data_IF_089505253975
#
_entry.id   IF_089505253975
#
_cell.length_a   1.000
_cell.length_b   1.000
_cell.length_c   1.000
_cell.angle_alpha   90.00
_cell.angle_beta   90.00
_cell.angle_gamma   90.00
#
_symmetry.space_group_name_H-M   'P 1'
#
loop_
_entity.id
_entity.type
_entity.pdbx_description
1 polymer ?
#
# COMPACT_ATOMS: atom_id res chain seq x y z
N UNK A 1 16.49 -26.22 -43.56
CA UNK A 1 16.12 -24.83 -43.14
C UNK A 1 17.62 -24.68 -42.02
N UNK A 2 18.02 -23.51 -42.49
CA UNK A 2 19.67 -23.16 -42.18
C UNK A 2 18.79 -22.37 -40.54
N UNK A 3 19.72 -22.86 -39.66
CA UNK A 3 19.44 -22.12 -38.33
C UNK A 3 19.91 -20.96 -38.46
N UNK A 4 19.00 -20.06 -38.87
CA UNK A 4 19.12 -18.62 -38.87
C UNK A 4 19.91 -17.91 -37.43
N UNK A 5 20.96 -17.47 -36.96
CA UNK A 5 21.52 -17.12 -35.98
C UNK A 5 20.38 -15.96 -35.25
N UNK A 6 19.55 -15.76 -35.12
CA UNK A 6 18.34 -15.04 -34.69
C UNK A 6 19.28 -14.63 -33.43
N UNK A 7 19.81 -13.22 -32.88
CA UNK A 7 19.86 -12.55 -31.76
C UNK A 7 20.07 -10.92 -31.95
N UNK A 8 20.41 -10.20 -30.80
CA UNK A 8 20.92 -8.60 -31.08
C UNK A 8 21.70 -8.39 -32.34
N UNK A 9 20.57 -7.82 -33.31
CA UNK A 9 21.27 -7.04 -34.10
C UNK A 9 20.68 -7.57 -35.48
N UNK A 10 20.52 -8.61 -35.46
CA UNK A 10 19.48 -9.63 -36.59
C UNK A 10 18.27 -8.29 -37.18
N UNK A 11 18.69 -8.52 -38.04
CA UNK A 11 17.78 -7.54 -39.01
C UNK A 11 16.81 -7.99 -40.06
N UNK A 12 15.89 -7.79 -40.45
CA UNK A 12 14.74 -8.19 -41.43
C UNK A 12 14.39 -6.84 -42.34
N UNK A 13 14.39 -6.59 -43.39
CA UNK A 13 14.25 -5.81 -44.12
C UNK A 13 12.72 -5.92 -44.70
N UNK A 14 11.97 -4.21 -45.26
CA UNK A 14 11.43 -3.87 -45.52
C UNK A 14 10.88 -3.35 -46.83
N UNK A 15 9.83 -3.91 -47.34
CA UNK A 15 8.46 -3.89 -46.46
C UNK A 15 8.40 -5.97 -46.76
N UNK A 16 7.58 -6.23 -45.64
CA UNK A 16 6.87 -7.97 -45.52
C UNK A 16 6.09 -7.77 -46.49
N UNK A 17 6.01 -8.55 -47.54
CA UNK A 17 5.06 -8.94 -48.57
C UNK A 17 4.90 -10.11 -48.98
N UNK A 18 5.85 -10.94 -49.03
CA UNK A 18 5.91 -12.59 -49.44
C UNK A 18 5.30 -12.89 -48.20
N UNK A 19 5.39 -14.55 -47.96
CA UNK A 19 4.49 -15.64 -47.00
C UNK A 19 6.32 -15.69 -46.28
N UNK A 20 7.40 -15.79 -47.41
CA UNK A 20 8.71 -15.99 -46.96
C UNK A 20 9.64 -15.27 -45.76
N UNK A 21 8.74 -13.53 -46.01
CA UNK A 21 9.69 -12.21 -44.96
C UNK A 21 8.43 -12.80 -44.06
N UNK A 22 6.63 -12.85 -43.94
CA UNK A 22 6.21 -13.22 -42.82
C UNK A 22 6.59 -14.34 -42.25
N UNK A 23 7.01 -15.05 -42.62
CA UNK A 23 7.39 -16.57 -42.03
C UNK A 23 9.03 -16.09 -40.63
N UNK A 24 9.76 -15.19 -41.95
CA UNK A 24 10.97 -14.49 -41.30
C UNK A 24 10.71 -13.60 -39.65
N UNK A 25 10.01 -12.62 -40.48
CA UNK A 25 9.41 -12.20 -39.18
C UNK A 25 8.56 -12.49 -37.82
N UNK A 26 7.86 -14.14 -38.14
CA UNK A 26 7.50 -14.59 -37.10
C UNK A 26 8.47 -15.52 -36.57
N UNK A 27 9.54 -15.98 -37.10
CA UNK A 27 10.46 -16.58 -36.44
C UNK A 27 11.08 -15.00 -35.50
N UNK A 28 11.19 -14.09 -36.07
CA UNK A 28 12.38 -13.43 -35.25
C UNK A 28 11.31 -12.80 -34.26
N UNK A 29 10.25 -13.05 -34.29
CA UNK A 29 8.64 -12.92 -32.89
C UNK A 29 8.98 -13.59 -31.71
N UNK A 30 9.42 -14.88 -32.53
CA UNK A 30 9.20 -15.92 -31.51
C UNK A 30 10.88 -15.93 -31.07
N UNK A 31 11.61 -16.08 -31.50
CA UNK A 31 12.93 -15.61 -30.74
C UNK A 31 13.15 -15.38 -29.83
N UNK A 32 12.40 -13.44 -30.00
CA UNK A 32 12.61 -12.78 -29.03
C UNK A 32 11.45 -12.98 -27.49
N UNK A 33 10.72 -13.92 -27.84
CA UNK A 33 9.98 -14.00 -26.87
C UNK A 33 10.40 -15.59 -25.97
N UNK A 34 11.20 -16.19 -26.98
CA UNK A 34 11.92 -17.62 -26.15
C UNK A 34 13.16 -17.06 -25.75
N UNK A 35 13.77 -15.69 -25.84
CA UNK A 35 14.73 -15.49 -24.68
C UNK A 35 14.49 -14.98 -23.59
N UNK A 36 12.85 -13.80 -23.91
CA UNK A 36 12.77 -13.29 -22.75
C UNK A 36 11.76 -13.85 -21.42
N UNK A 37 11.52 -15.33 -22.14
CA UNK A 37 10.75 -16.04 -21.00
C UNK A 37 11.74 -16.38 -20.04
N UNK A 38 12.76 -16.82 -20.82
CA UNK A 38 14.14 -17.54 -20.47
C UNK A 38 15.17 -16.97 -20.06
N UNK A 39 15.17 -15.99 -20.38
CA UNK A 39 16.07 -15.11 -19.50
C UNK A 39 16.19 -14.93 -18.30
N UNK A 40 17.63 -14.98 -17.89
CA UNK A 40 18.35 -15.08 -16.62
C UNK A 40 18.75 -13.81 -15.80
N UNK A 41 19.20 -13.66 -14.54
CA UNK A 41 19.03 -12.66 -13.96
C UNK A 41 20.41 -11.75 -14.35
N UNK A 42 20.28 -10.91 -15.18
CA UNK A 42 21.58 -10.35 -15.09
C UNK A 42 21.66 -10.29 -17.05
N UNK A 43 20.44 -10.20 -17.55
CA UNK A 43 20.64 -10.18 -18.84
C UNK A 43 19.57 -9.18 -19.34
N UNK A 44 19.08 -8.77 -20.68
CA UNK A 44 18.17 -7.94 -20.77
C UNK A 44 17.33 -8.59 -21.93
N UNK A 45 16.64 -7.71 -22.08
CA UNK A 45 14.96 -7.99 -22.87
C UNK A 45 15.83 -7.37 -23.77
N UNK A 46 15.22 -8.39 -24.97
CA UNK A 46 14.97 -8.06 -26.44
C UNK A 46 13.90 -7.53 -26.93
N UNK A 47 14.01 -6.60 -27.95
CA UNK A 47 12.85 -5.82 -28.10
C UNK A 47 13.22 -5.48 -29.90
N UNK A 48 11.87 -5.28 -30.59
CA UNK A 48 12.09 -4.92 -31.64
C UNK A 48 11.80 -3.34 -32.28
N UNK A 49 13.35 -3.36 -32.76
CA UNK A 49 13.45 -1.69 -33.07
C UNK A 49 12.46 -1.38 -34.59
N UNK A 50 11.52 -0.83 -34.93
CA UNK A 50 11.04 -0.24 -36.42
C UNK A 50 12.02 0.56 -36.82
N UNK A 51 12.43 0.79 -37.59
CA UNK A 51 13.34 1.62 -38.86
C UNK A 51 12.43 1.86 -40.15
N UNK A 52 13.38 3.13 -40.42
CA UNK A 52 12.05 3.39 -41.94
C UNK A 52 11.93 2.15 -43.24
N UNK A 53 13.13 1.26 -43.11
CA UNK A 53 13.77 0.07 -43.57
C UNK A 53 13.77 -0.99 -43.54
N UNK A 54 13.68 -1.34 -42.37
CA UNK A 54 13.85 -2.92 -41.45
C UNK A 54 13.13 -2.61 -40.16
N UNK A 55 13.04 -3.98 -39.80
CA UNK A 55 12.86 -4.96 -37.97
C UNK A 55 14.24 -4.79 -37.97
N UNK A 56 13.95 -4.29 -36.83
CA UNK A 56 15.68 -4.84 -36.07
C UNK A 56 15.80 -4.96 -34.57
N UNK A 57 16.32 -6.28 -34.05
CA UNK A 57 16.51 -7.04 -32.76
C UNK A 57 17.66 -5.87 -32.06
N UNK A 58 16.81 -5.06 -30.99
CA UNK A 58 18.04 -4.58 -30.27
C UNK A 58 17.70 -5.09 -28.32
N UNK A 59 18.83 -4.50 -27.95
CA UNK A 59 18.51 -4.42 -26.19
C UNK A 59 17.75 -3.69 -26.05
N UNK A 60 16.88 -4.40 -25.20
CA UNK A 60 15.91 -3.40 -24.00
C UNK A 60 16.62 -3.57 -22.95
N UNK A 61 15.47 -3.33 -21.83
CA UNK A 61 15.99 -3.14 -20.20
C UNK A 61 16.31 -3.99 -19.74
N UNK A 62 17.34 -4.28 -18.58
CA UNK A 62 17.84 -5.33 -18.06
C UNK A 62 16.33 -6.50 -17.37
N UNK A 63 16.69 -7.57 -16.97
CA UNK A 63 15.83 -8.03 -16.51
C UNK A 63 15.67 -7.91 -15.15
N UNK A 64 14.90 -7.62 -13.96
CA UNK A 64 14.60 -7.56 -12.64
C UNK A 64 15.68 -8.96 -12.09
N UNK A 65 17.13 -8.13 -11.63
CA UNK A 65 17.16 -8.79 -10.34
C UNK A 65 16.99 -9.58 -9.19
N UNK A 66 17.17 -10.51 -8.65
CA UNK A 66 16.27 -11.27 -7.15
C UNK A 66 16.08 -9.85 -6.24
N UNK A 67 17.34 -9.22 -5.85
CA UNK A 67 17.10 -7.96 -5.19
C UNK A 67 15.83 -7.24 -5.35
N UNK A 68 16.24 -6.96 -6.95
CA UNK A 68 15.16 -5.30 -7.37
C UNK A 68 13.48 -6.13 -6.72
N UNK A 69 13.12 -7.33 -7.40
CA UNK A 69 12.09 -8.12 -7.41
C UNK A 69 11.66 -7.68 -5.82
N UNK A 70 12.80 -8.39 -5.17
CA UNK A 70 12.21 -8.38 -3.54
C UNK A 70 11.93 -6.75 -3.07
N UNK A 71 12.94 -6.17 -3.46
CA UNK A 71 12.52 -4.75 -2.99
C UNK A 71 11.10 -4.30 -3.29
N UNK A 72 11.05 -4.40 -4.86
CA UNK A 72 9.50 -4.23 -5.19
C UNK A 72 8.41 -4.67 -4.27
N UNK A 73 8.53 -6.15 -3.81
CA UNK A 73 7.90 -7.15 -3.43
C UNK A 73 7.12 -6.33 -2.19
N UNK A 74 8.40 -5.85 -1.18
CA UNK A 74 8.24 -5.27 -0.07
C UNK A 74 7.70 -3.91 0.20
N UNK A 75 8.01 -3.23 -0.58
CA UNK A 75 6.92 -2.27 -0.93
C UNK A 75 5.89 -1.75 -1.47
N UNK A 76 5.33 -3.21 -2.31
CA UNK A 76 3.66 -3.62 -2.20
C UNK A 76 3.46 -3.95 -0.95
N UNK A 77 4.03 -5.05 -0.48
CA UNK A 77 3.56 -5.38 1.03
C UNK A 77 3.46 -3.93 2.24
N UNK A 78 4.49 -2.86 2.09
CA UNK A 78 4.32 -1.73 3.04
C UNK A 78 3.30 -1.06 3.08
N UNK A 79 2.87 -1.16 1.46
CA UNK A 79 1.29 -0.34 1.46
C UNK A 79 0.70 -1.57 1.64
N UNK A 80 -0.03 -2.35 1.31
CA UNK A 80 -0.80 -3.38 2.07
C UNK A 80 -0.71 -3.22 3.72
N UNK A 81 -0.17 -3.19 4.55
CA UNK A 81 0.11 -3.49 5.72
C UNK A 81 -0.79 -1.89 6.10
N UNK A 82 -0.30 -0.62 5.38
CA UNK A 82 -1.13 0.55 5.97
C UNK A 82 -2.35 0.66 5.14
N UNK A 83 -2.62 0.04 4.13
CA UNK A 83 -4.10 -0.31 3.81
C UNK A 83 -5.16 -1.12 4.58
N UNK A 84 -4.62 -2.12 5.27
CA UNK A 84 -5.15 -2.90 6.20
C UNK A 84 -5.28 -2.33 7.82
N UNK A 85 -4.14 -1.47 8.02
CA UNK A 85 -4.25 -1.16 9.10
C UNK A 85 -6.04 0.16 9.19
N UNK A 86 -6.09 0.91 7.71
CA UNK A 86 -6.95 1.64 7.49
C UNK A 86 -8.14 1.03 7.38
N UNK A 87 -8.23 0.09 6.91
CA UNK A 87 -9.70 -0.87 7.02
C UNK A 87 -9.93 -1.59 8.11
N UNK A 88 -9.21 -1.96 9.22
CA UNK A 88 -9.21 -2.60 10.43
C UNK A 88 -9.53 -1.22 11.03
N UNK A 89 -8.84 0.12 11.20
CA UNK A 89 -9.78 0.93 12.07
C UNK A 89 -10.95 1.41 11.56
N UNK A 90 -11.04 1.29 10.57
CA UNK A 90 -12.69 1.63 9.88
C UNK A 90 -13.53 0.56 10.57
N UNK A 91 -13.65 -0.72 10.44
CA UNK A 91 -14.52 -1.59 10.72
C UNK A 91 -14.46 -2.16 12.44
N UNK A 92 -13.10 -1.19 13.31
CA UNK A 92 -13.50 -1.85 14.99
C UNK A 92 -13.47 -0.22 15.49
N UNK A 93 -14.46 0.35 15.56
CA UNK A 93 -14.97 1.78 15.91
C UNK A 93 -14.36 1.74 17.67
N UNK A 94 -14.19 2.49 18.22
CA UNK A 94 -14.02 2.54 19.63
C UNK A 94 -15.22 2.85 20.66
N UNK A 95 -16.11 1.67 21.35
CA UNK A 95 -16.80 2.11 22.25
C UNK A 95 -16.48 3.11 23.03
N UNK A 96 -17.12 3.79 23.29
CA UNK A 96 -16.93 5.34 24.74
C UNK A 96 -17.77 4.66 26.10
N UNK A 97 -17.55 5.56 27.05
CA UNK A 97 -18.41 5.26 28.08
C UNK A 97 -20.21 5.75 28.38
N UNK A 98 -20.57 6.39 27.53
CA UNK A 98 -22.01 6.38 26.50
C UNK A 98 -22.58 5.46 26.27
N UNK A 99 -22.04 4.27 25.74
CA UNK A 99 -22.19 3.03 25.36
C UNK A 99 -22.32 2.91 24.03
N UNK A 100 -21.75 3.97 22.95
CA UNK A 100 -22.03 4.52 21.23
C UNK A 100 -20.57 4.11 21.05
N UNK A 101 -20.40 4.11 19.78
CA UNK A 101 -19.40 3.72 18.87
C UNK A 101 -18.92 5.12 18.06
N UNK A 102 -17.81 5.19 18.30
CA UNK A 102 -17.08 6.30 17.52
C UNK A 102 -15.92 6.17 17.09
N UNK A 103 -16.16 6.75 15.25
CA UNK A 103 -14.85 6.20 14.05
C UNK A 103 -13.84 6.52 14.88
N UNK A 104 -13.07 6.07 14.09
CA UNK A 104 -11.14 6.16 14.94
C UNK A 104 -10.43 6.18 13.42
N UNK A 105 -10.57 6.73 12.01
CA UNK A 105 -10.09 6.74 11.42
C UNK A 105 -9.33 8.01 11.05
N UNK A 106 -8.19 7.84 10.65
CA UNK A 106 -7.34 9.11 10.39
C UNK A 106 -8.47 9.90 9.63
N UNK A 107 -8.97 10.30 9.02
CA UNK A 107 -9.88 11.34 8.78
C UNK A 107 -10.92 11.98 9.87
N UNK A 108 -11.49 11.43 10.95
CA UNK A 108 -12.36 11.06 11.62
C UNK A 108 -11.53 12.28 13.04
N UNK A 109 -10.49 11.64 13.05
CA UNK A 109 -9.38 11.81 14.12
C UNK A 109 -9.03 13.66 13.81
N UNK A 110 -8.72 13.61 12.33
CA UNK A 110 -8.29 14.93 12.02
C UNK A 110 -9.47 15.94 12.13
N UNK A 111 -10.55 15.31 11.51
CA UNK A 111 -11.74 15.97 12.14
C UNK A 111 -11.98 16.77 13.03
N UNK A 112 -11.67 15.58 14.01
CA UNK A 112 -12.37 15.92 15.59
C UNK A 112 -11.12 16.74 15.90
N UNK A 113 -9.93 16.82 15.77
CA UNK A 113 -8.97 17.48 16.08
C UNK A 113 -8.60 18.99 15.87
N UNK A 114 -9.24 19.15 14.52
CA UNK A 114 -9.40 20.38 13.94
C UNK A 114 -10.79 21.43 14.47
N UNK A 115 -11.96 20.58 14.85
CA UNK A 115 -13.33 20.98 15.52
C UNK A 115 -12.62 21.04 17.03
N UNK A 116 -12.09 20.91 17.99
CA UNK A 116 -11.50 21.04 18.94
C UNK A 116 -10.31 22.13 18.73
N UNK A 117 -9.58 22.56 18.43
CA UNK A 117 -8.82 23.52 17.62
C UNK A 117 -9.61 24.77 17.35
N UNK A 118 -10.67 24.41 16.63
CA UNK A 118 -11.40 26.04 16.09
C UNK A 118 -11.91 26.30 17.11
N UNK A 119 -12.97 25.49 17.95
CA UNK A 119 -13.57 26.02 18.96
C UNK A 119 -12.34 26.39 19.93
N UNK A 120 -11.49 26.64 20.57
CA UNK A 120 -10.14 27.25 21.48
C UNK A 120 -9.94 28.22 21.10
N UNK A 121 -9.54 28.54 19.07
CA UNK A 121 -9.23 29.94 18.79
C UNK A 121 -10.97 30.51 18.75
N UNK A 122 -11.69 30.35 18.46
CA UNK A 122 -12.96 31.09 18.79
C UNK A 122 -13.43 31.20 19.92
N UNK A 123 -13.53 30.50 21.06
CA UNK A 123 -13.06 31.16 22.54
C UNK A 123 -12.06 32.42 22.55
N UNK A 124 -10.71 31.98 21.96
CA UNK A 124 -9.71 32.84 22.61
C UNK A 124 -9.93 34.32 21.81
N UNK A 125 -11.07 34.10 20.33
CA UNK A 125 -11.05 35.81 19.45
C UNK A 125 -12.75 35.99 20.13
N UNK A 126 -13.44 35.86 21.23
CA UNK A 126 -14.54 35.91 21.72
C UNK A 126 -15.76 35.99 21.21
N UNK A 127 -15.66 34.44 20.01
CA UNK A 127 -16.58 34.82 19.20
C UNK A 127 -17.41 33.70 19.56
N UNK A 128 -18.47 32.92 19.17
CA UNK A 128 -19.16 32.07 19.61
C UNK A 128 -19.46 31.10 18.65
N UNK A 129 -19.00 30.06 18.87
CA UNK A 129 -18.68 28.21 17.96
C UNK A 129 -19.37 27.30 19.40
N UNK A 130 -20.07 26.80 18.06
CA UNK A 130 -20.78 25.48 18.40
C UNK A 130 -20.27 24.04 18.19
N UNK A 131 -19.70 23.60 19.20
CA UNK A 131 -18.93 22.26 19.56
C UNK A 131 -19.77 21.00 19.18
N UNK A 132 -19.90 20.46 17.50
CA UNK A 132 -20.71 19.27 17.54
C UNK A 132 -19.86 18.04 17.00
N UNK A 133 -20.37 17.17 17.61
CA UNK A 133 -20.10 15.85 17.06
C UNK A 133 -20.82 14.60 16.87
N UNK A 134 -20.50 13.30 16.39
CA UNK A 134 -21.63 12.54 16.30
C UNK A 134 -20.90 10.86 16.53
N UNK A 135 -21.18 10.33 17.23
CA UNK A 135 -20.93 8.54 17.21
C UNK A 135 -21.54 8.26 15.70
N UNK A 136 -21.08 7.28 15.57
CA UNK A 136 -21.11 6.21 14.03
C UNK A 136 -22.76 6.11 14.05
N UNK A 137 -23.29 6.87 12.70
CA UNK A 137 -24.64 6.56 12.68
C UNK A 137 -25.55 7.12 12.76
N UNK A 138 -25.24 8.25 13.65
CA UNK A 138 -26.31 8.95 14.62
C UNK A 138 -25.85 10.83 14.16
N UNK A 139 -26.65 11.50 14.03
CA UNK A 139 -26.29 12.84 13.94
C UNK A 139 -25.41 13.79 14.69
N UNK A 140 -25.18 14.39 14.25
CA UNK A 140 -24.29 15.71 14.69
C UNK A 140 -25.39 16.41 16.09
N UNK A 141 -24.16 16.00 17.50
CA UNK A 141 -25.17 16.65 19.18
C UNK A 141 -23.66 17.94 19.33
N UNK A 142 -24.69 18.62 19.90
CA UNK A 142 -23.50 19.41 20.51
C UNK A 142 -22.96 19.47 22.13
N UNK A 143 -21.48 19.11 22.53
CA UNK A 143 -20.97 18.55 23.62
C UNK A 143 -20.14 19.70 23.82
N UNK A 144 -19.83 19.83 25.19
CA UNK A 144 -19.19 20.22 26.17
C UNK A 144 -17.90 19.84 25.32
N UNK A 145 -16.50 21.05 25.67
CA UNK A 145 -15.36 21.05 25.03
C UNK A 145 -14.31 19.63 25.87
N UNK A 146 -14.89 19.86 27.56
CA UNK A 146 -13.82 19.16 27.75
C UNK A 146 -14.00 17.49 27.75
N UNK A 147 -15.48 16.71 27.62
CA UNK A 147 -15.93 15.70 27.17
C UNK A 147 -15.45 15.48 25.73
N UNK A 148 -15.71 16.16 24.56
CA UNK A 148 -15.04 16.06 23.25
C UNK A 148 -13.29 16.05 23.06
N UNK A 149 -12.78 16.19 24.12
CA UNK A 149 -11.11 16.43 24.41
C UNK A 149 -11.07 15.32 25.36
N UNK A 150 -11.93 14.31 25.78
CA UNK A 150 -11.46 13.60 26.58
C UNK A 150 -11.88 12.20 25.58
N UNK A 151 -12.61 12.21 24.79
CA UNK A 151 -13.01 11.53 23.52
C UNK A 151 -12.16 11.26 22.73
N UNK A 152 -11.82 12.45 22.45
CA UNK A 152 -10.22 12.32 21.35
C UNK A 152 -9.07 11.94 21.90
N UNK A 153 -8.32 11.88 23.62
CA UNK A 153 -7.71 11.36 23.99
C UNK A 153 -7.95 10.01 24.03
N UNK A 154 -9.13 9.37 24.30
CA UNK A 154 -9.30 8.14 23.96
C UNK A 154 -9.45 7.25 22.77
N UNK A 155 -9.79 8.17 21.77
CA UNK A 155 -9.30 7.30 20.65
C UNK A 155 -7.81 7.67 20.15
N UNK A 156 -7.24 8.72 19.91
CA UNK A 156 -5.84 8.25 20.18
C UNK A 156 -5.20 7.78 20.90
N UNK A 157 -5.15 6.99 22.13
CA UNK A 157 -5.02 6.00 23.07
C UNK A 157 -5.40 4.99 22.60
N UNK A 158 -6.30 4.59 22.01
CA UNK A 158 -7.20 3.63 21.47
C UNK A 158 -6.03 2.83 20.22
N UNK A 159 -5.93 4.05 19.07
CA UNK A 159 -5.37 4.10 17.65
C UNK A 159 -3.57 3.97 18.10
N UNK A 160 -2.98 4.49 18.58
CA UNK A 160 -1.74 4.19 19.03
C UNK A 160 -0.87 3.31 19.29
N UNK A 161 -1.22 1.89 19.66
CA UNK A 161 -1.00 0.66 19.52
C UNK A 161 -0.80 0.30 17.77
N UNK A 162 -1.66 0.21 17.35
CA UNK A 162 -1.90 -0.19 16.11
C UNK A 162 -1.16 0.50 15.13
N UNK A 163 -1.19 1.89 15.32
CA UNK A 163 0.07 2.46 14.49
C UNK A 163 1.36 2.40 14.34
N UNK A 164 1.63 2.08 15.86
CA UNK A 164 2.99 1.34 16.59
C UNK A 164 3.39 0.33 15.88
N UNK A 165 1.87 -1.14 15.62
CA UNK A 165 2.26 -2.48 15.03
C UNK A 165 2.85 -2.19 13.63
N UNK A 166 1.86 -1.26 13.31
CA UNK A 166 2.21 -0.83 11.61
C UNK A 166 3.82 -0.67 11.25
N UNK A 167 4.52 0.50 12.06
CA UNK A 167 5.35 0.85 11.75
C UNK A 167 6.59 -0.51 12.05
N UNK A 168 5.97 -1.12 12.93
CA UNK A 168 7.34 -2.36 13.42
C UNK A 168 6.54 -2.81 12.20
N UNK A 169 5.83 -3.67 11.38
CA UNK A 169 5.64 -4.13 10.30
C UNK A 169 6.30 -3.61 8.93
N UNK A 170 6.45 -2.74 8.80
CA UNK A 170 7.11 -1.94 7.95
C UNK A 170 8.03 -1.74 8.09
N UNK A 171 9.37 -2.07 9.41
CA UNK A 171 10.54 -2.18 9.80
C UNK A 171 10.80 -3.77 9.33
N UNK A 172 10.29 -4.21 9.58
CA UNK A 172 10.38 -6.03 9.09
C UNK A 172 10.31 -6.11 8.07
N UNK A 173 9.12 -5.40 7.06
CA UNK A 173 9.19 -5.40 6.02
C UNK A 173 10.42 -5.00 5.02
N UNK A 174 11.09 -4.54 5.31
CA UNK A 174 12.36 -3.55 4.29
C UNK A 174 13.84 -4.73 4.97
N UNK A 175 13.70 -5.26 6.20
CA UNK A 175 14.61 -5.44 6.08
C UNK A 175 14.39 -6.83 5.89
N UNK A 176 13.74 -7.45 5.06
CA UNK A 176 13.68 -8.44 4.50
C UNK A 176 14.55 -8.29 2.86
N UNK A 177 15.37 -9.53 2.63
CA UNK A 177 16.40 -9.59 2.09
C UNK A 177 16.13 -10.87 0.88
N UNK A 178 14.94 -11.71 1.21
CA UNK A 178 14.34 -12.47 0.12
C UNK A 178 12.86 -12.80 0.30
N UNK A 179 12.26 -13.97 -1.04
CA UNK A 179 10.73 -13.48 -0.82
C UNK A 179 9.88 -14.57 0.16
N UNK A 180 11.06 -15.48 0.54
CA UNK A 180 10.68 -16.49 1.97
C UNK A 180 10.60 -15.53 2.97
N UNK A 181 11.53 -14.91 3.23
CA UNK A 181 11.32 -13.75 4.55
C UNK A 181 10.35 -12.87 4.49
N UNK A 182 9.73 -12.28 3.45
CA UNK A 182 8.55 -11.09 3.04
C UNK A 182 7.25 -12.01 3.14
N UNK A 183 7.36 -13.39 2.72
CA UNK A 183 5.95 -14.24 2.48
C UNK A 183 5.72 -14.69 4.01
N UNK A 184 6.69 -14.85 5.09
CA UNK A 184 6.66 -15.29 6.39
C UNK A 184 6.21 -13.86 7.18
N UNK A 185 6.21 -12.85 6.70
CA UNK A 185 5.59 -11.69 7.56
C UNK A 185 3.81 -11.07 7.63
N UNK A 186 3.42 -11.58 8.96
CA UNK A 186 1.73 -11.92 8.64
C UNK A 186 1.33 -10.22 8.96
N UNK A 187 0.00 -9.75 8.14
CA UNK A 187 -0.45 -8.36 8.77
C UNK A 187 -1.65 -8.79 9.40
N UNK A 188 -1.48 -8.46 10.42
CA UNK A 188 -2.56 -8.85 11.06
C UNK A 188 -2.48 -8.02 12.79
N UNK A 189 -3.74 -7.79 12.92
CA UNK A 189 -3.78 -6.55 13.73
C UNK A 189 -4.68 -6.70 15.10
N UNK A 190 -5.29 -7.56 15.04
CA UNK A 190 -6.12 -8.74 16.04
C UNK A 190 -5.61 -8.81 17.33
N UNK A 191 -4.23 -9.45 17.36
CA UNK A 191 -3.40 -9.23 18.54
C UNK A 191 -3.88 -8.18 19.22
N UNK A 192 -3.00 -6.87 18.63
CA UNK A 192 -2.91 -5.02 19.24
C UNK A 192 -4.46 -5.03 19.97
N UNK A 193 -5.72 -5.82 19.55
CA UNK A 193 -6.51 -4.93 20.05
C UNK A 193 -7.08 -6.43 20.77
N UNK A 194 -6.76 -7.25 21.17
CA UNK A 194 -7.15 -8.00 22.64
C UNK A 194 -6.41 -7.51 23.18
N UNK A 195 -4.76 -7.35 23.22
CA UNK A 195 -3.82 -6.77 24.23
C UNK A 195 -4.93 -5.45 24.89
N UNK A 196 -5.36 -4.64 24.19
CA UNK A 196 -5.82 -3.08 24.29
C UNK A 196 -6.99 -3.63 25.37
N UNK A 197 -7.92 -4.09 24.88
CA UNK A 197 -9.17 -5.13 25.89
C UNK A 197 -8.91 -5.72 27.10
N UNK A 198 -8.04 -6.18 27.01
CA UNK A 198 -7.70 -7.10 28.25
C UNK A 198 -6.46 -5.52 29.29
N UNK A 199 -6.05 -4.83 28.99
CA UNK A 199 -5.21 -3.95 29.53
C UNK A 199 -6.45 -2.86 30.11
N UNK A 200 -7.63 -2.46 29.17
CA UNK A 200 -8.57 -1.63 29.84
C UNK A 200 -9.58 -2.44 30.45
N UNK A 201 -10.49 -3.25 30.66
CA UNK A 201 -10.40 -4.37 31.35
C UNK A 201 -10.08 -4.57 32.56
N UNK A 202 -8.95 -4.59 33.20
CA UNK A 202 -7.82 -4.69 33.83
C UNK A 202 -8.21 -2.98 34.67
N UNK A 203 -8.32 -1.83 34.06
CA UNK A 203 -8.72 -0.80 34.76
C UNK A 203 -9.64 -0.65 35.12
N UNK A 204 -10.90 -1.25 35.03
CA UNK A 204 -12.43 -1.10 35.26
C UNK A 204 -11.99 -1.87 36.75
N UNK A 205 -11.50 -3.38 37.02
CA UNK A 205 -11.70 -3.95 38.27
C UNK A 205 -10.84 -3.52 39.18
N UNK A 206 -9.79 -2.51 38.91
CA UNK A 206 -9.12 -1.40 39.94
C UNK A 206 -9.64 -0.46 40.47
N UNK A 207 -10.59 0.24 39.95
CA UNK A 207 -11.48 1.19 40.76
C UNK A 207 -12.60 0.42 41.59
#
# INVERSE_FOLDING_TARGET
MENKNIKIGYILPKPIVTQEECDAYFEMANAINEHNFSGASGDYYWEIKENDDCFEIVQGNPFPTNDSLVKESAQQKVTESKTALSEYLASHPLQWSDGKYYSVTSEKQALLTSNLALYQISASAGQPFKLTWNSTGDECVEWAYEELAALALAIGTYVKPFVSRQQELELAIKACTTMEELDAIEINYDPVLKQYLETAGQKEVAE
#
